data_IF_817870428911
#
_entry.id   IF_817870428911
#
_cell.length_a   1.000
_cell.length_b   1.000
_cell.length_c   1.000
_cell.angle_alpha   90.00
_cell.angle_beta   90.00
_cell.angle_gamma   90.00
#
_symmetry.space_group_name_H-M   'P 1'
#
loop_
_entity.id
_entity.type
_entity.pdbx_description
1 polymer ?
#
# COMPACT_ATOMS: atom_id res chain seq x y z
N UNK A 1 29.16 16.35 62.20
CA UNK A 1 28.70 17.19 61.06
C UNK A 1 28.79 15.96 60.04
N UNK A 2 28.12 15.09 59.62
CA UNK A 2 28.06 14.46 58.09
C UNK A 2 27.65 15.20 57.03
N UNK A 3 29.12 15.58 56.15
CA UNK A 3 29.07 16.26 55.10
C UNK A 3 27.90 16.06 54.01
N UNK A 4 26.74 16.89 53.35
CA UNK A 4 25.86 16.65 52.33
C UNK A 4 26.75 16.65 51.18
N UNK A 5 27.45 16.91 51.18
CA UNK A 5 28.70 17.09 49.81
C UNK A 5 29.19 15.43 49.10
N UNK A 6 29.14 14.43 50.20
CA UNK A 6 29.62 13.29 50.23
C UNK A 6 28.59 12.31 49.36
N UNK A 7 27.36 12.66 49.75
CA UNK A 7 26.37 11.73 49.08
C UNK A 7 25.73 12.43 47.82
N UNK A 8 26.28 13.85 48.24
CA UNK A 8 25.75 14.39 46.59
C UNK A 8 26.90 13.99 45.25
N UNK A 9 28.35 14.35 45.69
CA UNK A 9 29.31 13.60 44.79
C UNK A 9 28.65 12.85 44.41
N UNK A 10 28.57 11.64 45.18
CA UNK A 10 28.45 10.16 44.77
C UNK A 10 27.13 9.54 43.79
N UNK A 11 26.40 10.67 44.25
CA UNK A 11 25.04 10.24 42.98
C UNK A 11 25.09 10.91 41.38
N UNK A 12 26.06 12.11 41.76
CA UNK A 12 26.52 12.66 40.39
C UNK A 12 27.63 11.98 39.79
N UNK A 13 28.61 11.26 40.35
CA UNK A 13 29.41 10.59 39.82
C UNK A 13 28.61 9.06 39.34
N UNK A 14 27.87 8.43 40.01
CA UNK A 14 26.94 7.57 39.57
C UNK A 14 26.06 7.67 37.75
N UNK A 15 25.12 8.71 38.02
CA UNK A 15 24.19 9.29 37.72
C UNK A 15 25.41 9.64 36.06
N UNK A 16 26.63 10.41 36.33
CA UNK A 16 27.43 10.62 34.77
C UNK A 16 27.97 9.45 34.33
N UNK A 17 28.29 8.64 35.32
CA UNK A 17 28.76 7.67 34.84
C UNK A 17 27.79 6.62 33.87
N UNK A 18 26.20 6.53 34.44
CA UNK A 18 25.40 5.52 33.66
C UNK A 18 25.08 6.97 32.18
N UNK A 19 24.70 7.87 32.21
CA UNK A 19 24.91 8.85 31.28
C UNK A 19 25.59 8.26 30.24
N UNK A 20 27.08 8.37 30.15
CA UNK A 20 28.14 7.69 29.61
C UNK A 20 27.85 6.60 29.14
N UNK A 21 27.91 6.02 29.70
CA UNK A 21 27.20 4.56 29.45
C UNK A 21 26.28 4.19 28.63
N UNK A 22 24.98 4.99 28.82
CA UNK A 22 24.14 4.47 28.21
C UNK A 22 24.54 5.51 26.50
N UNK A 23 25.00 6.60 26.46
CA UNK A 23 25.53 7.51 25.27
C UNK A 23 26.28 6.45 24.49
N UNK A 24 26.85 5.86 24.91
CA UNK A 24 27.94 4.97 24.31
C UNK A 24 27.04 3.76 23.67
N UNK A 25 26.53 2.97 24.59
CA UNK A 25 26.00 1.91 24.38
C UNK A 25 24.85 2.13 23.31
N UNK A 26 23.82 3.04 23.52
CA UNK A 26 23.06 3.37 22.34
C UNK A 26 23.60 4.00 20.69
N UNK A 27 24.74 4.52 21.27
CA UNK A 27 25.81 4.38 20.13
C UNK A 27 25.97 3.56 19.35
N UNK A 28 26.49 2.54 20.14
CA UNK A 28 26.70 1.21 19.65
C UNK A 28 25.96 0.39 18.78
N UNK A 29 24.91 0.35 19.22
CA UNK A 29 23.76 -0.14 18.97
C UNK A 29 23.46 0.61 17.66
N UNK A 30 23.04 1.77 17.26
CA UNK A 30 22.74 2.58 16.35
C UNK A 30 23.63 2.51 15.33
N UNK A 31 24.78 2.34 15.55
CA UNK A 31 26.31 2.17 14.37
C UNK A 31 26.27 0.25 13.99
N UNK A 32 25.63 -0.71 14.80
CA UNK A 32 25.38 -1.92 13.66
C UNK A 32 24.84 -1.55 12.46
N UNK A 33 25.49 -2.00 11.73
CA UNK A 33 25.03 -1.89 10.11
C UNK A 33 23.70 -2.70 9.61
N UNK A 34 22.83 -2.05 9.99
CA UNK A 34 21.77 -2.86 9.44
C UNK A 34 21.54 -3.29 7.72
N UNK A 35 21.52 -4.18 7.60
CA UNK A 35 21.60 -5.00 5.67
C UNK A 35 20.45 -4.20 5.75
N UNK A 36 20.00 -3.12 3.94
CA UNK A 36 18.80 -3.12 3.86
C UNK A 36 17.75 -3.86 3.62
N UNK A 37 16.95 -4.24 3.75
CA UNK A 37 16.15 -5.29 3.59
C UNK A 37 15.11 -5.41 2.19
N UNK A 38 15.11 -4.34 1.55
CA UNK A 38 15.37 -4.25 0.17
C UNK A 38 16.16 -3.39 -0.77
N UNK A 39 16.21 -3.86 -1.62
CA UNK A 39 16.86 -3.66 -2.36
C UNK A 39 16.88 -1.64 -3.13
N UNK A 40 18.14 -1.20 -3.44
CA UNK A 40 17.79 0.03 -3.87
C UNK A 40 16.34 0.35 -4.63
N UNK A 41 16.23 1.64 -4.79
CA UNK A 41 14.93 1.62 -5.29
C UNK A 41 14.95 2.45 -6.59
N UNK A 42 15.35 2.16 -7.89
CA UNK A 42 15.61 2.24 -9.23
C UNK A 42 14.38 3.55 -9.56
N UNK A 43 13.12 3.29 -9.17
CA UNK A 43 11.66 4.17 -9.73
C UNK A 43 11.70 5.51 -8.92
N UNK A 44 12.31 5.35 -7.76
CA UNK A 44 12.42 6.73 -7.04
C UNK A 44 13.54 7.43 -7.25
N UNK A 45 14.84 6.97 -7.66
CA UNK A 45 15.83 7.49 -7.95
C UNK A 45 15.77 7.76 -9.50
N UNK A 46 15.13 6.96 -10.57
CA UNK A 46 14.40 7.79 -11.72
C UNK A 46 13.69 9.18 -11.46
N UNK A 47 12.16 8.95 -10.68
CA UNK A 47 12.03 10.20 -10.62
C UNK A 47 12.53 11.09 -9.85
N UNK A 48 13.48 11.38 -9.17
CA UNK A 48 14.62 12.26 -8.02
C UNK A 48 15.48 12.53 -9.30
N UNK A 49 16.01 12.10 -9.96
CA UNK A 49 16.89 12.55 -11.28
C UNK A 49 16.10 13.20 -12.39
N UNK A 50 14.62 13.02 -12.20
CA UNK A 50 13.95 14.02 -13.23
C UNK A 50 13.56 15.09 -12.60
N UNK A 51 13.33 15.25 -11.38
CA UNK A 51 12.96 16.52 -10.53
C UNK A 51 14.27 17.04 -10.47
N UNK A 52 15.49 16.48 -10.46
CA UNK A 52 16.70 17.23 -10.58
C UNK A 52 17.25 17.79 -12.13
N UNK A 53 16.81 17.72 -12.87
CA UNK A 53 17.00 17.42 -14.23
C UNK A 53 16.26 19.40 -14.45
N UNK A 54 17.04 20.30 -14.45
CA UNK A 54 16.47 21.48 -14.30
C UNK A 54 16.53 21.86 -16.31
N UNK A 55 17.39 21.59 -17.20
CA UNK A 55 17.78 21.90 -18.39
C UNK A 55 17.63 20.66 -19.34
N UNK A 56 16.66 20.35 -19.95
CA UNK A 56 15.25 21.03 -20.47
C UNK A 56 14.05 20.40 -18.81
N UNK A 57 13.57 21.20 -18.70
CA UNK A 57 12.67 21.24 -17.62
C UNK A 57 11.42 19.29 -18.13
N UNK A 58 11.85 18.60 -17.04
CA UNK A 58 10.62 17.47 -17.28
C UNK A 58 9.35 18.13 -17.23
N UNK A 59 8.95 17.23 -18.13
CA UNK A 59 7.21 17.68 -18.54
C UNK A 59 6.61 16.94 -17.14
N UNK A 60 5.27 17.78 -16.85
CA UNK A 60 4.42 17.49 -15.68
C UNK A 60 3.97 16.06 -16.15
N UNK A 61 3.72 15.89 -17.13
CA UNK A 61 2.93 13.87 -17.50
C UNK A 61 4.27 13.21 -17.16
N UNK A 62 5.23 13.34 -17.51
CA UNK A 62 6.02 12.53 -17.20
C UNK A 62 6.63 12.33 -15.53
N UNK A 63 6.74 13.17 -15.08
CA UNK A 63 6.59 13.53 -13.33
C UNK A 63 5.56 12.36 -13.11
N UNK A 64 4.61 12.39 -13.16
CA UNK A 64 3.27 11.90 -12.78
C UNK A 64 3.19 10.77 -13.09
N UNK A 65 3.79 10.15 -14.80
CA UNK A 65 4.52 9.26 -14.66
C UNK A 65 5.54 8.14 -14.15
N UNK A 66 6.06 8.51 -13.85
CA UNK A 66 7.30 8.30 -13.28
C UNK A 66 6.86 7.79 -11.47
N UNK A 67 6.16 9.30 -11.12
CA UNK A 67 5.75 9.17 -9.37
C UNK A 67 4.33 7.64 -9.34
N UNK A 68 3.92 7.49 -10.59
CA UNK A 68 2.81 6.27 -10.39
C UNK A 68 3.41 5.08 -10.77
N UNK A 69 5.12 4.91 -11.14
CA UNK A 69 5.89 3.86 -11.36
C UNK A 69 6.62 3.53 -10.15
N UNK A 70 6.78 4.44 -8.89
CA UNK A 70 7.26 4.74 -8.04
C UNK A 70 6.55 3.95 -7.25
N UNK A 71 5.07 4.33 -7.26
CA UNK A 71 3.92 3.91 -6.29
C UNK A 71 3.52 2.52 -6.76
N UNK A 72 3.50 2.24 -8.04
CA UNK A 72 3.24 0.56 -8.43
C UNK A 72 4.73 -0.22 -7.95
N UNK A 73 6.12 -0.20 -7.38
CA UNK A 73 6.86 -0.33 -6.85
C UNK A 73 7.09 -1.01 -5.22
N UNK A 74 6.26 0.08 -4.68
CA UNK A 74 5.84 0.30 -3.16
C UNK A 74 4.86 -0.49 -2.85
N UNK A 75 3.42 -0.57 -3.66
CA UNK A 75 2.41 -1.89 -3.94
C UNK A 75 3.35 -3.62 -3.59
N UNK A 76 4.46 -3.31 -4.95
CA UNK A 76 5.20 -4.82 -4.38
C UNK A 76 5.65 -5.03 -3.61
N UNK A 77 6.49 -4.13 -2.92
CA UNK A 77 7.22 -4.32 -1.72
C UNK A 77 6.13 -4.52 -0.49
N UNK A 78 4.73 -3.84 -0.66
CA UNK A 78 3.78 -3.89 0.89
C UNK A 78 3.28 -5.58 0.30
N UNK A 79 3.17 -5.88 -1.02
CA UNK A 79 2.46 -6.98 -1.15
C UNK A 79 3.67 -8.54 -0.52
N UNK A 80 5.22 -8.36 -0.69
CA UNK A 80 6.01 -9.06 -0.40
C UNK A 80 6.07 -9.07 0.99
N UNK A 81 6.15 -7.74 1.62
CA UNK A 81 6.18 -7.50 3.09
C UNK A 81 5.14 -7.90 4.11
N UNK A 82 3.65 -8.09 3.35
CA UNK A 82 2.63 -8.79 4.06
C UNK A 82 2.91 -10.45 4.00
N UNK A 83 3.32 -10.66 2.83
CA UNK A 83 3.44 -12.10 2.64
C UNK A 83 4.32 -12.88 3.71
N UNK A 84 5.77 -12.38 3.58
CA UNK A 84 7.05 -12.28 4.68
C UNK A 84 6.73 -12.04 6.30
N UNK A 85 5.92 -11.28 6.99
CA UNK A 85 5.40 -10.75 8.27
C UNK A 85 4.69 -12.47 8.05
N UNK A 86 4.10 -12.85 8.06
CA UNK A 86 3.13 -14.28 8.27
C UNK A 86 3.81 -14.94 8.45
N UNK A 87 5.22 -15.44 7.17
CA UNK A 87 6.02 -16.23 7.46
C UNK A 87 6.88 -16.11 8.54
N UNK A 88 7.69 -15.09 8.58
CA UNK A 88 8.18 -14.93 9.71
C UNK A 88 8.00 -15.37 11.48
N UNK A 89 6.41 -14.77 11.69
CA UNK A 89 5.62 -14.89 13.12
C UNK A 89 5.76 -16.38 13.27
N UNK A 90 5.29 -17.35 12.09
CA UNK A 90 5.42 -18.72 12.82
C UNK A 90 7.14 -19.54 12.41
N UNK A 91 8.06 -18.71 11.53
CA UNK A 91 9.33 -19.36 12.25
C UNK A 91 9.54 -18.13 13.44
N UNK A 92 9.71 -17.56 14.31
CA UNK A 92 9.96 -16.41 15.07
C UNK A 92 9.60 -17.73 16.29
N UNK A 93 8.39 -18.37 16.50
CA UNK A 93 8.01 -19.22 17.59
C UNK A 93 8.50 -20.39 17.25
N UNK A 94 9.16 -20.75 16.10
CA UNK A 94 9.87 -22.05 16.40
C UNK A 94 11.36 -21.63 16.59
N UNK A 95 12.13 -20.39 16.95
CA UNK A 95 13.23 -20.23 17.49
C UNK A 95 14.29 -20.31 16.29
N UNK A 96 14.08 -20.73 14.49
CA UNK A 96 14.27 -20.83 13.88
C UNK A 96 14.84 -19.78 13.38
N UNK A 97 14.90 -18.52 13.03
CA UNK A 97 15.34 -16.99 13.02
C UNK A 97 15.38 -16.26 14.31
N UNK A 98 16.80 -15.65 13.76
CA UNK A 98 17.35 -14.52 15.09
C UNK A 98 16.23 -13.17 15.62
N UNK A 99 16.00 -13.05 16.70
CA UNK A 99 15.37 -11.76 16.93
C UNK A 99 15.53 -10.36 16.33
N UNK A 100 17.15 -10.42 15.78
CA UNK A 100 17.83 -9.14 15.12
C UNK A 100 17.22 -9.18 13.67
N UNK A 101 16.94 -10.02 13.45
CA UNK A 101 15.65 -10.18 11.90
C UNK A 101 14.61 -9.54 11.85
N UNK A 102 13.72 -9.62 13.18
CA UNK A 102 12.87 -9.52 13.39
C UNK A 102 12.64 -7.72 13.15
N UNK A 103 13.64 -7.40 14.50
CA UNK A 103 13.62 -6.16 14.14
C UNK A 103 13.82 -5.03 13.08
N UNK A 104 14.92 -5.99 12.22
CA UNK A 104 15.36 -5.09 11.17
C UNK A 104 14.14 -5.21 10.16
N UNK A 105 13.17 -6.32 10.24
CA UNK A 105 12.02 -6.49 9.08
C UNK A 105 11.11 -5.25 9.74
N UNK A 106 11.07 -4.92 11.07
CA UNK A 106 10.35 -3.92 11.97
C UNK A 106 10.65 -2.17 11.03
N UNK A 107 11.94 -2.22 11.11
CA UNK A 107 12.51 -1.14 10.74
C UNK A 107 12.19 -0.77 9.47
N UNK A 108 12.54 -2.12 8.40
CA UNK A 108 11.78 -1.58 7.05
C UNK A 108 10.90 -1.47 6.78
N UNK A 109 9.96 -2.38 7.41
CA UNK A 109 8.20 -1.83 7.46
C UNK A 109 7.70 -0.09 7.62
N UNK A 110 9.09 0.68 8.58
CA UNK A 110 8.16 1.59 9.34
C UNK A 110 8.80 3.14 8.31
N UNK A 111 10.48 2.30 7.56
CA UNK A 111 10.76 2.91 6.09
C UNK A 111 9.95 2.92 5.42
N UNK A 112 9.46 1.75 4.83
CA UNK A 112 8.35 1.47 3.68
C UNK A 112 7.08 2.91 3.74
N UNK A 113 6.72 2.37 5.25
CA UNK A 113 5.70 3.65 5.28
C UNK A 113 6.01 4.65 5.63
N UNK A 114 7.50 5.23 5.94
CA UNK A 114 7.73 6.35 5.22
C UNK A 114 7.24 6.61 3.95
N UNK A 115 7.70 5.98 3.11
CA UNK A 115 7.83 6.16 1.43
C UNK A 115 6.76 6.30 0.93
N UNK A 116 5.45 5.51 1.60
CA UNK A 116 4.25 5.90 1.21
C UNK A 116 3.69 7.21 1.71
N UNK A 117 4.07 7.27 2.94
CA UNK A 117 3.22 8.73 3.33
C UNK A 117 3.97 9.81 2.29
N UNK A 118 5.07 9.63 1.66
CA UNK A 118 6.08 10.90 1.14
C UNK A 118 5.29 10.56 -0.46
N UNK A 119 5.15 9.52 -0.85
CA UNK A 119 4.02 9.50 -1.99
C UNK A 119 3.05 10.24 -2.47
N UNK A 120 2.02 9.80 -1.28
CA UNK A 120 0.71 10.54 -0.80
C UNK A 120 0.81 12.12 -0.85
N UNK A 121 1.82 12.78 0.31
CA UNK A 121 1.86 13.99 0.33
C UNK A 121 2.37 14.11 -1.19
N UNK A 122 3.43 13.56 -1.82
CA UNK A 122 4.00 14.25 -3.23
C UNK A 122 2.84 14.14 -4.24
N UNK A 123 2.01 13.11 -4.22
CA UNK A 123 0.80 13.04 -5.32
C UNK A 123 -0.57 14.06 -5.19
N UNK A 124 -0.73 14.34 -3.90
CA UNK A 124 -1.56 15.74 -3.15
C UNK A 124 -0.93 17.28 -3.65
N UNK A 125 0.44 17.11 -3.89
CA UNK A 125 1.07 18.43 -4.27
C UNK A 125 0.72 18.76 -5.91
N UNK A 126 1.03 17.50 -6.51
CA UNK A 126 0.02 17.55 -7.91
C UNK A 126 -0.97 18.02 -8.19
N UNK A 127 -1.76 17.14 -7.55
CA UNK A 127 -3.81 17.35 -7.42
C UNK A 127 -3.93 16.75 -6.09
N UNK A 128 -5.21 17.90 -5.22
CA UNK A 128 -6.00 17.72 -4.27
C UNK A 128 -6.34 15.79 -4.37
N UNK A 129 -6.28 15.41 -3.48
CA UNK A 129 -6.76 14.02 -3.14
C UNK A 129 -5.95 13.02 -4.20
N UNK A 130 -5.24 12.95 -5.12
CA UNK A 130 -5.18 12.03 -5.63
C UNK A 130 -3.98 11.24 -5.15
N UNK A 131 -3.25 11.49 -3.94
CA UNK A 131 -3.02 10.49 -2.88
C UNK A 131 -3.78 9.53 -2.40
N UNK A 132 -4.87 9.91 -2.24
CA UNK A 132 -6.11 8.30 -2.10
C UNK A 132 -5.92 7.46 -3.05
N UNK A 133 -5.99 7.60 -4.34
CA UNK A 133 -6.17 7.00 -5.02
C UNK A 133 -5.09 6.44 -5.89
N UNK A 134 -3.90 6.94 -5.82
CA UNK A 134 -2.71 6.52 -6.33
C UNK A 134 -2.66 5.42 -6.54
N UNK A 135 -2.54 4.77 -4.84
CA UNK A 135 -2.33 3.20 -4.85
C UNK A 135 -3.15 2.23 -5.10
N UNK A 136 -4.23 2.66 -5.17
CA UNK A 136 -5.51 1.54 -5.44
C UNK A 136 -5.16 1.61 -7.35
N UNK A 137 -4.94 2.59 -8.03
CA UNK A 137 -5.02 2.82 -9.17
C UNK A 137 -3.67 1.89 -10.00
N UNK A 138 -2.53 2.11 -8.60
CA UNK A 138 -1.49 1.20 -9.17
C UNK A 138 -1.26 0.28 -8.55
N UNK A 139 -2.06 -0.36 -7.50
CA UNK A 139 -2.51 -1.92 -7.39
C UNK A 139 -3.24 -2.47 -8.94
N UNK A 140 -3.98 -1.56 -9.39
CA UNK A 140 -4.71 -2.16 -11.13
C UNK A 140 -3.74 -2.35 -11.82
N UNK A 141 -2.88 -1.90 -11.80
CA UNK A 141 -1.60 -1.62 -13.02
C UNK A 141 -0.76 -2.75 -12.35
N UNK A 142 -0.48 -3.07 -11.45
CA UNK A 142 0.24 -4.25 -11.11
C UNK A 142 -0.09 -5.53 -11.43
N UNK A 143 -1.68 -5.57 -11.43
CA UNK A 143 -2.32 -7.11 -11.41
C UNK A 143 -2.23 -7.02 -12.99
N UNK A 144 -2.51 -5.95 -13.45
CA UNK A 144 -2.82 -5.99 -15.36
C UNK A 144 -1.43 -6.61 -15.94
N UNK A 145 -0.02 -5.50 -15.64
CA UNK A 145 0.98 -6.24 -15.61
C UNK A 145 1.35 -7.54 -15.38
N UNK A 146 0.75 -8.72 -14.49
CA UNK A 146 1.07 -9.69 -13.85
C UNK A 146 0.04 -10.74 -14.71
N UNK A 147 -1.30 -10.32 -15.27
CA UNK A 147 -2.15 -10.81 -16.75
C UNK A 147 -1.25 -11.05 -17.50
N UNK A 148 -0.82 -9.78 -18.43
CA UNK A 148 -0.01 -9.64 -19.99
C UNK A 148 1.24 -10.25 -19.62
N UNK A 149 2.09 -10.26 -18.37
CA UNK A 149 3.71 -10.73 -18.62
C UNK A 149 3.76 -12.34 -19.24
N UNK A 150 2.65 -13.29 -18.73
CA UNK A 150 2.70 -14.71 -19.04
C UNK A 150 1.85 -14.62 -20.77
N UNK A 151 1.30 -13.99 -21.05
CA UNK A 151 0.26 -13.91 -22.29
C UNK A 151 1.64 -13.72 -23.44
N UNK A 152 2.73 -12.73 -22.87
CA UNK A 152 3.61 -12.36 -23.97
C UNK A 152 4.66 -13.53 -23.86
N UNK A 153 4.71 -13.91 -22.83
CA UNK A 153 6.13 -14.72 -22.96
C UNK A 153 5.69 -16.61 -23.05
N UNK A 154 4.23 -16.39 -23.33
CA UNK A 154 3.16 -17.86 -23.68
C UNK A 154 3.92 -18.31 -24.97
N UNK A 155 4.60 -17.50 -25.98
CA UNK A 155 4.82 -18.16 -27.21
C UNK A 155 5.85 -18.67 -27.33
N UNK A 156 6.97 -17.55 -26.34
CA UNK A 156 8.47 -18.45 -26.26
C UNK A 156 8.43 -19.24 -25.42
N UNK A 157 7.90 -19.41 -24.33
CA UNK A 157 7.89 -20.46 -23.33
C UNK A 157 7.29 -21.95 -24.07
N UNK A 158 6.26 -22.23 -25.28
CA UNK A 158 5.84 -23.24 -25.80
C UNK A 158 7.07 -23.34 -26.85
N UNK A 159 7.62 -22.66 -27.52
CA UNK A 159 8.74 -23.08 -28.45
C UNK A 159 9.94 -23.54 -27.97
N UNK A 160 10.25 -23.04 -26.49
CA UNK A 160 11.24 -23.77 -26.04
C UNK A 160 10.80 -25.18 -25.36
N UNK A 161 9.56 -25.62 -25.04
CA UNK A 161 9.13 -26.71 -24.75
C UNK A 161 8.61 -27.38 -25.48
N UNK A 162 8.67 -27.05 -26.62
CA UNK A 162 8.37 -27.75 -28.32
C UNK A 162 9.88 -28.61 -28.57
N UNK A 163 10.92 -27.68 -28.02
CA UNK A 163 12.41 -27.87 -28.63
C UNK A 163 12.82 -29.02 -27.41
N UNK A 164 12.15 -28.85 -26.25
CA UNK A 164 12.57 -29.92 -25.00
C UNK A 164 12.03 -30.84 -24.76
N UNK A 165 10.75 -31.12 -25.30
CA UNK A 165 10.01 -32.19 -25.41
C UNK A 165 9.59 -32.91 -26.28
N UNK A 166 10.40 -32.70 -27.80
CA UNK A 166 9.66 -32.70 -28.87
C UNK A 166 7.93 -32.68 -29.35
N UNK A 167 7.60 -32.05 -30.43
CA UNK A 167 5.79 -31.78 -30.43
C UNK A 167 5.57 -33.32 -31.06
N UNK A 168 4.86 -33.93 -30.49
CA UNK A 168 3.77 -34.62 -30.37
C UNK A 168 2.64 -34.13 -30.13
N UNK A 169 2.52 -33.04 -31.24
CA UNK A 169 0.66 -32.75 -30.93
C UNK A 169 -0.07 -33.51 -31.03
N UNK A 170 -0.66 -34.17 -29.92
CA UNK A 170 -1.83 -34.46 -30.17
C UNK A 170 -2.69 -33.70 -30.12
N UNK A 171 -3.40 -33.10 -31.37
CA UNK A 171 -4.28 -32.75 -31.74
C UNK A 171 -5.96 -33.27 -31.20
N UNK A 172 -6.44 -32.54 -30.07
CA UNK A 172 -7.39 -33.51 -29.23
C UNK A 172 -8.35 -34.01 -30.05
N UNK A 173 -8.61 -35.04 -31.15
CA UNK A 173 -8.84 -35.90 -31.83
C UNK A 173 -9.75 -37.05 -31.16
N UNK A 174 -10.74 -36.91 -30.84
CA UNK A 174 -12.10 -37.80 -31.06
C UNK A 174 -13.18 -37.05 -30.49
N UNK A 175 -14.37 -36.92 -31.06
CA UNK A 175 -15.86 -37.21 -31.30
C UNK A 175 -16.70 -36.67 -30.22
N UNK A 176 -17.06 -35.35 -30.36
CA UNK A 176 -18.53 -34.91 -30.16
C UNK A 176 -19.40 -35.47 -31.61
N UNK A 177 -20.01 -37.11 -31.52
CA UNK A 177 -20.82 -36.79 -32.40
C UNK A 177 -21.97 -35.91 -33.29
N UNK A 178 -22.16 -35.35 -34.09
CA UNK A 178 -23.05 -35.01 -34.24
C UNK A 178 -24.22 -35.46 -34.40
N UNK A 179 -24.77 -34.91 -33.47
CA UNK A 179 -26.26 -35.68 -32.83
C UNK A 179 -27.75 -34.77 -33.88
N UNK A 180 -27.76 -35.64 -34.58
CA UNK A 180 -28.71 -34.91 -35.85
C UNK A 180 -29.96 -34.17 -36.05
N UNK A 181 -29.65 -33.21 -36.14
CA UNK A 181 -30.90 -32.24 -36.75
C UNK A 181 -32.10 -32.87 -36.21
N UNK A 182 -33.13 -32.27 -35.09
CA UNK A 182 -34.17 -32.56 -35.12
C UNK A 182 -35.15 -31.10 -34.68
N UNK A 183 -35.16 -30.66 -35.83
CA UNK A 183 -36.89 -29.53 -36.44
C UNK A 183 -36.65 -29.25 -35.88
N UNK A 184 -36.70 -27.97 -34.85
CA UNK A 184 -37.61 -27.25 -33.77
C UNK A 184 -38.02 -26.10 -34.91
N UNK A 185 -39.43 -26.35 -34.85
CA UNK A 185 -40.07 -25.17 -35.72
C UNK A 185 -40.39 -24.00 -35.68
N UNK A 186 -39.92 -22.72 -36.11
CA UNK A 186 -40.45 -21.38 -36.38
C UNK A 186 -42.19 -21.52 -36.25
N UNK A 187 -42.72 -20.76 -35.12
CA UNK A 187 -43.36 -19.35 -35.52
C UNK A 187 -43.13 -18.17 -35.81
N UNK A 188 -43.83 -18.01 -37.20
CA UNK A 188 -43.90 -16.42 -37.54
C UNK A 188 -45.11 -15.12 -36.47
N UNK A 189 -44.20 -14.20 -36.34
CA UNK A 189 -44.69 -12.96 -36.36
C UNK A 189 -45.92 -12.41 -36.89
N UNK A 190 -47.05 -11.91 -36.21
CA UNK A 190 -47.27 -10.30 -37.14
C UNK A 190 -47.64 -9.03 -36.04
N UNK A 191 -47.20 -7.79 -36.80
CA UNK A 191 -47.76 -6.62 -36.07
C UNK A 191 -48.92 -6.75 -35.87
N UNK A 192 -49.28 -5.75 -35.40
CA UNK A 192 -50.53 -4.48 -35.81
C UNK A 192 -50.59 -3.32 -33.84
N UNK A 193 -50.63 -2.89 -33.81
CA UNK A 193 -51.43 -1.10 -33.09
C UNK A 193 -51.86 -1.28 -32.83
N UNK A 194 -51.91 -0.61 -31.45
CA UNK A 194 -52.96 1.08 -31.38
C UNK A 194 -51.92 1.96 -29.52
N UNK A 195 -51.83 2.96 -30.24
CA UNK A 195 -52.07 3.98 -28.87
C UNK A 195 -53.39 4.55 -28.49
N UNK A 196 -53.54 5.72 -27.62
CA UNK A 196 -52.60 6.72 -26.74
C UNK A 196 -52.62 6.66 -25.00
N UNK A 197 -51.64 7.59 -24.86
CA UNK A 197 -51.66 8.35 -23.53
C UNK A 197 -52.28 8.18 -22.05
N UNK A 198 -51.55 9.00 -20.86
CA UNK A 198 -50.96 10.19 -20.90
C UNK A 198 -50.13 10.57 -19.77
N UNK A 199 -49.00 11.57 -19.77
CA UNK A 199 -48.48 11.68 -18.35
C UNK A 199 -47.89 11.03 -17.32
N UNK A 200 -46.70 11.50 -16.40
CA UNK A 200 -45.97 12.66 -16.38
C UNK A 200 -45.67 12.83 -14.95
N UNK A 201 -43.93 12.89 -14.71
CA UNK A 201 -43.42 13.63 -14.22
C UNK A 201 -42.18 12.79 -13.28
N UNK A 202 -40.82 13.28 -13.18
CA UNK A 202 -39.75 13.28 -12.90
C UNK A 202 -39.73 13.53 -11.52
N UNK A 203 -39.07 12.94 -10.82
CA UNK A 203 -38.53 13.11 -9.37
C UNK A 203 -37.04 12.68 -8.77
N UNK A 204 -36.00 13.25 -8.89
CA UNK A 204 -34.57 12.71 -8.37
C UNK A 204 -35.18 12.84 -6.84
N UNK A 205 -34.07 12.48 -5.37
CA UNK A 205 -33.98 12.79 -4.35
C UNK A 205 -32.83 13.13 -4.09
N UNK A 206 -33.03 14.43 -3.77
CA UNK A 206 -31.72 14.98 -2.65
C UNK A 206 -31.86 15.19 -1.20
N UNK A 207 -30.90 15.28 -0.62
CA UNK A 207 -30.41 15.81 0.55
C UNK A 207 -30.94 15.82 2.16
N UNK A 208 -30.98 14.93 3.10
CA UNK A 208 -30.44 15.61 4.35
C UNK A 208 -31.34 15.96 5.75
N UNK A 209 -31.57 15.80 6.67
CA UNK A 209 -31.28 15.81 8.17
C UNK A 209 -31.95 14.90 9.06
N UNK A 210 -31.25 14.48 10.06
CA UNK A 210 -30.87 14.23 11.05
C UNK A 210 -31.68 14.57 11.82
N UNK A 211 -31.44 13.21 13.24
CA UNK A 211 -32.24 12.75 14.08
C UNK A 211 -31.73 12.66 15.39
N UNK A 212 -30.95 13.53 16.40
CA UNK A 212 -30.14 13.28 17.20
C UNK A 212 -30.49 11.82 18.53
N UNK A 213 -29.83 11.38 19.08
CA UNK A 213 -30.24 10.42 20.20
C UNK A 213 -29.01 9.50 21.04
N UNK A 214 -28.54 9.95 22.10
CA UNK A 214 -27.34 9.20 22.76
C UNK A 214 -26.56 9.62 22.99
N UNK A 215 -25.59 10.24 23.38
CA UNK A 215 -23.80 10.68 23.88
C UNK A 215 -23.68 9.52 25.05
N UNK A 216 -22.05 9.30 24.97
CA UNK A 216 -21.66 8.39 26.35
C UNK A 216 -20.56 9.91 26.06
N UNK A 217 -19.88 9.82 27.08
CA UNK A 217 -18.67 10.80 27.57
C UNK A 217 -17.75 10.94 27.17
N UNK A 218 -16.94 12.20 27.24
CA UNK A 218 -15.36 11.91 26.99
C UNK A 218 -15.96 13.50 27.89
N UNK A 219 -14.16 13.13 29.16
CA UNK A 219 -14.07 13.80 30.42
C UNK A 219 -13.03 15.39 29.66
N UNK A 220 -12.99 16.30 29.99
CA UNK A 220 -11.86 17.05 29.48
C UNK A 220 -12.13 18.35 30.26
N UNK A 221 -11.32 19.41 31.17
CA UNK A 221 -10.84 19.95 32.24
C UNK A 221 -10.98 21.36 32.01
N UNK A 222 -11.62 22.15 32.95
CA UNK A 222 -11.13 23.92 33.51
C UNK A 222 -10.47 25.03 32.39
N UNK A 223 -10.56 26.16 32.96
CA UNK A 223 -11.31 26.42 34.08
C UNK A 223 -12.07 28.06 33.84
N UNK A 224 -13.15 28.49 34.36
CA UNK A 224 -13.09 29.94 34.42
C UNK A 224 -14.05 30.97 35.53
N UNK A 225 -13.08 31.44 35.85
CA UNK A 225 -13.74 33.16 37.20
C UNK A 225 -14.49 33.09 37.82
N UNK A 226 -14.20 33.29 39.33
CA UNK A 226 -14.16 33.97 40.10
C UNK A 226 -15.28 35.69 39.57
N UNK A 227 -16.53 35.85 40.06
CA UNK A 227 -17.27 36.89 40.11
C UNK A 227 -18.42 37.38 40.71
N UNK A 228 -17.95 37.77 42.20
CA UNK A 228 -19.28 38.21 43.03
C UNK A 228 -19.99 38.19 43.11
N UNK A 229 -20.66 37.93 44.62
CA UNK A 229 -22.17 37.90 45.38
C UNK A 229 -21.88 39.05 46.39
N UNK A 230 -23.18 39.75 46.31
CA UNK A 230 -23.44 40.98 47.19
C UNK A 230 -24.06 40.24 48.37
N UNK A 231 -23.85 40.68 49.70
CA UNK A 231 -24.77 40.37 50.73
C UNK A 231 -23.55 41.15 51.55
#
# INVERSE_FOLDING_TARGET
MASIFAPVAYLVLVVGALLIFSRIYRRRIAAQEVEQWFPEHPERDVYISLLQCSDPPAADQLLKAALLRRAVADVIRVNRMREDKAALQQLLQKDAVPESLWTAFQAAEKQLEAEIVDVVTEANSFHPAWGTIIFASANEILMNEKLKAPLLTMQATRAEAEEKYGSKVVAPQSAVPPQSLLTAKLPSSPSATTSPSVNGDLELPKTGSISKGSGISSTASTPSKKGKRRK
#
